data_IF_524747488649
#
_entry.id   IF_524747488649
#
_cell.length_a   1.000
_cell.length_b   1.000
_cell.length_c   1.000
_cell.angle_alpha   90.00
_cell.angle_beta   90.00
_cell.angle_gamma   90.00
#
_symmetry.space_group_name_H-M   'P 1'
#
loop_
_entity.id
_entity.type
_entity.pdbx_description
1 polymer ?
#
# COMPACT_ATOMS: atom_id res chain seq x y z
N UNK A 1 21.99 -12.09 20.34
CA UNK A 1 20.78 -11.65 20.29
C UNK A 1 20.61 -11.82 19.04
N UNK A 2 18.68 -11.80 18.87
CA UNK A 2 18.34 -11.92 18.20
C UNK A 2 18.02 -10.37 16.76
N UNK A 3 18.02 -10.15 16.10
CA UNK A 3 18.08 -9.01 15.57
C UNK A 3 16.35 -8.94 15.13
N UNK A 4 15.37 -8.06 15.06
CA UNK A 4 14.31 -7.57 14.50
C UNK A 4 14.15 -7.07 13.50
N UNK A 5 13.50 -8.83 12.40
CA UNK A 5 12.79 -8.69 11.29
C UNK A 5 11.76 -7.60 10.83
N UNK A 6 12.00 -6.89 9.81
CA UNK A 6 10.93 -5.79 9.60
C UNK A 6 10.57 -6.28 8.15
N UNK A 7 8.73 -7.05 8.06
CA UNK A 7 7.70 -6.81 6.77
C UNK A 7 7.77 -5.33 6.10
N UNK A 8 8.14 -5.78 4.98
CA UNK A 8 7.20 -4.51 4.39
C UNK A 8 6.64 -5.18 2.81
N UNK A 9 5.31 -4.85 3.22
CA UNK A 9 4.26 -5.64 2.01
C UNK A 9 3.90 -4.82 0.54
N UNK A 10 4.20 -5.17 -0.67
CA UNK A 10 3.75 -4.74 -1.54
C UNK A 10 2.06 -4.58 -1.98
N UNK A 11 1.30 -5.63 -1.51
CA UNK A 11 0.38 -6.52 -2.13
C UNK A 11 -0.56 -5.03 -3.05
N UNK A 12 -0.36 -4.09 -2.44
CA UNK A 12 -1.39 -2.88 -2.86
C UNK A 12 -0.81 -2.17 -3.66
N UNK A 13 0.46 -2.59 -4.61
CA UNK A 13 1.03 -1.98 -5.65
C UNK A 13 1.64 -2.19 -6.62
N UNK A 14 2.56 -3.62 -6.23
CA UNK A 14 3.38 -4.03 -7.06
C UNK A 14 2.34 -5.99 -7.24
N UNK A 15 1.18 -6.27 -6.56
CA UNK A 15 0.92 -7.47 -6.77
C UNK A 15 -0.81 -6.69 -7.27
N UNK A 16 -0.78 -5.46 -7.63
CA UNK A 16 -1.69 -4.63 -8.24
C UNK A 16 -1.11 -5.25 -9.60
N UNK A 17 0.02 -4.81 -10.46
CA UNK A 17 0.50 -4.51 -11.70
C UNK A 17 0.53 -5.78 -11.99
N UNK A 18 -0.05 -7.21 -11.72
CA UNK A 18 -0.04 -8.82 -11.86
C UNK A 18 -1.98 -8.33 -13.12
N UNK A 19 -1.09 -9.01 -14.40
CA UNK A 19 -2.24 -9.10 -15.10
C UNK A 19 -3.90 -9.40 -15.33
N UNK A 20 -4.87 -8.80 -15.06
CA UNK A 20 -6.06 -9.14 -14.62
C UNK A 20 -6.48 -9.10 -13.32
N UNK A 21 -5.71 -8.67 -12.22
CA UNK A 21 -5.53 -7.97 -11.03
C UNK A 21 -6.05 -6.47 -10.76
N UNK A 22 -7.13 -5.87 -10.47
CA UNK A 22 -7.25 -4.69 -10.25
C UNK A 22 -8.69 -4.16 -8.67
N UNK A 23 -7.83 -3.79 -7.85
CA UNK A 23 -8.13 -3.30 -6.50
C UNK A 23 -9.11 -1.84 -6.89
N UNK A 24 -10.53 -1.96 -6.75
CA UNK A 24 -10.98 -1.15 -6.13
C UNK A 24 -10.51 -0.63 -4.76
N UNK A 25 -11.22 1.18 -4.16
CA UNK A 25 -10.76 1.33 -2.94
C UNK A 25 -11.12 0.69 -1.67
N UNK A 26 -12.73 0.62 -2.00
CA UNK A 26 -13.30 -0.68 -0.66
C UNK A 26 -12.40 -2.10 -0.20
N UNK A 27 -11.30 -3.00 -1.33
CA UNK A 27 -10.98 -3.85 -1.60
C UNK A 27 -9.55 -3.31 -1.23
N UNK A 28 -8.74 -2.74 -1.69
CA UNK A 28 -7.62 -2.03 -1.06
C UNK A 28 -7.83 -1.70 0.92
N UNK A 29 -8.79 -1.24 0.86
CA UNK A 29 -9.04 -0.52 2.89
C UNK A 29 -9.19 -2.25 3.27
N UNK A 30 -9.89 -3.48 2.59
CA UNK A 30 -10.09 -4.54 3.37
C UNK A 30 -8.58 -5.57 3.39
N UNK A 31 -8.16 -5.22 2.14
CA UNK A 31 -6.34 -6.02 2.13
C UNK A 31 -5.67 -5.08 3.05
N UNK A 32 -5.99 -4.00 3.22
CA UNK A 32 -4.98 -3.24 4.39
C UNK A 32 -5.03 -3.96 5.57
N UNK A 33 -6.53 -3.66 5.97
CA UNK A 33 -6.52 -4.20 7.40
C UNK A 33 -6.42 -5.75 7.37
N UNK A 34 -6.70 -6.86 6.52
CA UNK A 34 -5.66 -7.55 6.61
C UNK A 34 -4.45 -7.79 6.78
N UNK A 35 -3.40 -7.16 6.16
CA UNK A 35 -1.96 -6.95 6.19
C UNK A 35 -1.84 -6.36 7.82
N UNK A 36 -2.61 -5.80 8.30
CA UNK A 36 -2.11 -5.24 9.68
C UNK A 36 -2.69 -5.75 10.02
N UNK A 37 -3.66 -6.62 10.29
CA UNK A 37 -4.07 -8.21 11.11
C UNK A 37 -2.56 -9.23 11.04
N UNK A 38 -1.91 -9.39 9.83
CA UNK A 38 -1.09 -10.23 9.76
C UNK A 38 0.33 -9.66 10.72
N UNK A 39 0.27 -8.53 10.86
CA UNK A 39 1.52 -7.90 11.60
C UNK A 39 2.61 -7.28 10.88
N UNK A 40 2.14 -7.03 9.74
CA UNK A 40 3.49 -6.59 8.71
C UNK A 40 3.61 -4.87 9.04
N UNK A 41 4.81 -5.02 9.11
CA UNK A 41 5.11 -3.36 9.89
C UNK A 41 4.88 -2.13 8.69
N UNK A 42 4.61 -2.36 7.48
CA UNK A 42 4.91 -1.32 6.15
C UNK A 42 4.16 -2.23 5.17
N UNK A 43 2.75 -1.72 4.77
CA UNK A 43 2.37 -1.51 3.69
C UNK A 43 2.58 -0.50 2.39
N UNK A 44 2.68 -1.02 1.48
CA UNK A 44 2.93 0.13 -0.24
C UNK A 44 1.21 0.16 -0.35
N UNK A 45 1.25 1.08 -0.46
CA UNK A 45 -0.36 1.32 -0.67
C UNK A 45 -1.11 1.76 -2.06
N UNK A 46 0.40 1.85 -2.98
CA UNK A 46 0.20 2.44 -4.38
C UNK A 46 0.71 3.83 -4.82
N UNK A 47 0.18 4.10 -5.63
CA UNK A 47 1.34 5.60 -6.80
C UNK A 47 0.19 6.87 -6.23
N UNK A 48 0.18 7.58 -5.10
CA UNK A 48 -0.82 8.61 -5.34
C UNK A 48 0.05 9.43 -6.41
N UNK A 49 -1.32 10.49 -6.79
CA UNK A 49 -1.07 11.56 -7.98
C UNK A 49 -0.72 10.96 -9.31
N UNK A 50 -0.46 9.22 -9.54
CA UNK A 50 -0.62 8.81 -10.85
C UNK A 50 -1.44 8.11 -11.07
N UNK A 51 -2.44 7.34 -10.45
CA UNK A 51 -3.58 6.58 -9.65
C UNK A 51 -4.20 7.20 -8.96
N UNK A 52 -5.84 7.78 -10.13
CA UNK A 52 -6.95 8.19 -8.82
C UNK A 52 -7.04 7.46 -7.85
N UNK A 53 -7.39 6.10 -8.03
CA UNK A 53 -8.14 5.45 -6.71
C UNK A 53 -6.51 5.16 -5.69
N UNK A 54 -5.93 5.42 -5.96
CA UNK A 54 -4.46 5.19 -5.32
C UNK A 54 -4.39 6.35 -4.14
N UNK A 55 -4.61 7.52 -4.84
CA UNK A 55 -5.02 9.25 -4.04
C UNK A 55 -6.04 8.53 -3.28
N UNK A 56 -7.62 8.44 -4.03
CA UNK A 56 -8.56 8.16 -2.88
C UNK A 56 -8.33 6.91 -2.09
N UNK A 57 -7.62 6.44 -2.02
CA UNK A 57 -7.22 5.01 -0.83
C UNK A 57 -6.42 5.91 -0.04
N UNK A 58 -4.92 6.97 -0.83
CA UNK A 58 -4.52 7.38 0.49
C UNK A 58 -5.40 8.89 1.52
N UNK A 59 -6.45 9.23 0.47
CA UNK A 59 -7.09 10.43 1.15
C UNK A 59 -8.18 9.60 2.14
N UNK A 60 -8.49 8.26 2.38
CA UNK A 60 -9.47 7.44 2.81
C UNK A 60 -8.86 6.24 3.43
N UNK A 61 -7.57 6.26 3.98
CA UNK A 61 -7.05 4.77 4.03
C UNK A 61 -7.33 4.96 5.30
N UNK A 62 -7.57 3.63 5.92
CA UNK A 62 -7.91 2.76 7.67
C UNK A 62 -6.88 2.86 7.91
N UNK A 63 -7.01 3.42 9.88
CA UNK A 63 -6.06 3.49 10.66
C UNK A 63 -5.70 2.27 10.93
N UNK A 64 -4.48 1.91 10.92
CA UNK A 64 -3.50 0.49 10.81
C UNK A 64 -2.61 0.60 11.81
N UNK A 65 -1.93 -0.18 12.27
CA UNK A 65 -0.38 -0.44 13.54
C UNK A 65 0.54 -0.21 12.23
N UNK A 66 0.05 -1.13 10.98
CA UNK A 66 1.49 -0.57 9.94
C UNK A 66 1.44 0.48 9.39
N UNK A 67 2.73 1.38 8.93
CA UNK A 67 3.01 2.46 8.39
C UNK A 67 2.48 2.59 7.21
N UNK A 68 2.04 2.94 6.37
CA UNK A 68 1.51 3.30 4.98
C UNK A 68 2.65 3.69 4.41
N UNK A 69 3.30 3.33 3.24
CA UNK A 69 4.26 3.96 2.28
C UNK A 69 3.37 4.23 0.89
N UNK A 70 3.95 5.27 0.14
CA UNK A 70 3.79 5.30 -1.25
C UNK A 70 4.89 5.07 -1.92
N UNK A 71 4.16 4.61 -3.21
CA UNK A 71 5.46 4.87 -4.73
C UNK A 71 5.36 6.10 -5.17
N UNK A 72 7.05 6.57 -5.45
CA UNK A 72 6.90 7.64 -5.71
C UNK A 72 8.18 7.86 -6.76
N UNK A 73 8.56 8.46 -7.89
CA UNK A 73 9.53 8.91 -8.51
C UNK A 73 10.00 9.94 -8.23
N UNK A 74 11.59 9.64 -8.08
CA UNK A 74 12.75 10.79 -7.65
C UNK A 74 12.45 11.98 -8.80
N UNK A 75 12.26 12.38 -9.96
CA UNK A 75 12.45 13.25 -10.77
C UNK A 75 10.87 13.69 -10.70
N UNK A 76 10.97 14.87 -10.43
CA UNK A 76 9.91 15.91 -10.20
C UNK A 76 9.78 15.85 -12.50
N UNK A 77 8.40 15.97 -12.84
CA UNK A 77 8.46 16.47 -13.95
C UNK A 77 8.40 17.89 -14.31
N UNK A 78 9.44 18.29 -15.14
CA UNK A 78 9.30 19.61 -15.11
C UNK A 78 9.84 19.94 -16.36
#
# INVERSE_FOLDING_TARGET
MRERLYLFDTTLRDGQQTQGVQFAMPEKQQIAHALDDLGVDYIEGGWPGANPTDSDFFAARPQTRATFTAFGMTKRAG
#
